data_IF_713785022365
#
_entry.id   IF_713785022365
#
_cell.length_a   1.000
_cell.length_b   1.000
_cell.length_c   1.000
_cell.angle_alpha   90.00
_cell.angle_beta   90.00
_cell.angle_gamma   90.00
#
_symmetry.space_group_name_H-M   'P 1'
#
loop_
_entity.id
_entity.type
_entity.pdbx_description
1 polymer ?
#
# COMPACT_ATOMS: atom_id res chain seq x y z
N UNK A 1 -22.74 -5.01 43.32
CA UNK A 1 -21.69 -3.75 43.02
C UNK A 1 -21.99 -3.71 41.37
N UNK A 2 -22.35 -2.16 41.39
CA UNK A 2 -23.26 -1.44 40.62
C UNK A 2 -21.95 -0.68 39.63
N UNK A 3 -20.99 -1.90 39.02
CA UNK A 3 -19.53 -1.35 38.15
C UNK A 3 -19.90 -1.83 36.54
N UNK A 4 -19.34 -0.48 35.66
CA UNK A 4 -19.78 -0.89 34.17
C UNK A 4 -18.40 -1.71 34.08
N UNK A 5 -18.60 -2.23 32.47
CA UNK A 5 -17.27 -3.01 32.48
C UNK A 5 -16.58 -2.61 31.00
N UNK A 6 -15.58 -2.14 30.65
CA UNK A 6 -15.00 -2.04 29.32
C UNK A 6 -14.28 -3.44 29.05
N UNK A 7 -14.27 -4.20 27.72
CA UNK A 7 -13.53 -4.86 27.12
C UNK A 7 -12.59 -3.95 26.28
N UNK A 8 -11.53 -4.60 26.32
CA UNK A 8 -10.46 -4.05 25.70
C UNK A 8 -10.09 -5.32 24.24
N UNK A 9 -9.78 -4.96 23.32
CA UNK A 9 -9.28 -6.55 22.39
C UNK A 9 -8.46 -5.34 21.37
N UNK A 10 -7.42 -6.12 21.57
CA UNK A 10 -6.10 -5.80 20.93
C UNK A 10 -5.97 -6.22 19.32
N UNK A 11 -7.27 -6.33 18.38
CA UNK A 11 -7.03 -6.48 17.06
C UNK A 11 -6.72 -5.70 15.96
N UNK A 12 -6.00 -5.71 15.22
CA UNK A 12 -5.85 -4.66 14.18
C UNK A 12 -5.98 -4.97 12.69
N UNK A 13 -6.06 -3.96 12.00
CA UNK A 13 -6.27 -4.53 10.26
C UNK A 13 -5.01 -5.43 9.69
N UNK A 14 -4.22 -5.28 9.97
CA UNK A 14 -3.26 -6.72 9.45
C UNK A 14 -3.76 -7.73 9.06
N UNK A 15 -4.43 -8.15 10.37
CA UNK A 15 -5.00 -9.49 10.36
C UNK A 15 -6.05 -9.91 9.92
N UNK A 16 -6.89 -8.76 9.27
CA UNK A 16 -8.04 -9.23 8.26
C UNK A 16 -8.39 -9.83 7.41
N UNK A 17 -7.21 -9.96 6.54
CA UNK A 17 -7.00 -10.66 5.78
C UNK A 17 -6.82 -12.19 5.79
N UNK A 18 -6.61 -12.75 7.27
CA UNK A 18 -6.11 -14.03 7.55
C UNK A 18 -7.20 -14.19 8.09
N UNK A 19 -7.46 -13.37 9.52
CA UNK A 19 -8.02 -14.53 10.52
C UNK A 19 -9.91 -13.38 10.33
N UNK A 20 -11.02 -14.04 9.74
CA UNK A 20 -12.14 -13.67 9.93
C UNK A 20 -12.65 -12.94 10.88
N UNK A 21 -12.25 -13.67 12.28
CA UNK A 21 -12.50 -13.04 13.39
C UNK A 21 -11.95 -11.90 14.02
N UNK A 22 -10.94 -10.96 13.52
CA UNK A 22 -10.40 -9.60 13.12
C UNK A 22 -10.97 -8.44 12.24
N UNK A 23 -12.23 -8.71 11.91
CA UNK A 23 -12.69 -7.88 10.73
C UNK A 23 -13.66 -7.21 12.01
N UNK A 24 -14.36 -5.86 11.31
CA UNK A 24 -14.98 -5.00 11.80
C UNK A 24 -16.44 -5.98 11.63
N UNK A 25 -16.97 -6.71 11.05
CA UNK A 25 -18.17 -7.18 10.57
C UNK A 25 -18.82 -8.53 11.78
N UNK A 26 -17.01 -9.47 12.43
CA UNK A 26 -17.27 -10.30 13.35
C UNK A 26 -17.55 -9.74 14.98
N UNK A 27 -17.02 -8.17 15.23
CA UNK A 27 -17.48 -7.57 16.63
C UNK A 27 -18.90 -7.09 16.18
N UNK A 28 -18.91 -6.15 15.50
CA UNK A 28 -20.36 -5.77 15.57
C UNK A 28 -21.56 -7.05 15.48
N UNK A 29 -21.06 -8.24 15.03
CA UNK A 29 -22.28 -9.10 15.25
C UNK A 29 -22.31 -10.05 16.81
N UNK A 30 -20.80 -9.91 17.68
CA UNK A 30 -20.58 -10.30 18.20
C UNK A 30 -20.99 -9.27 19.60
N UNK A 31 -21.06 -8.06 19.55
CA UNK A 31 -21.76 -7.41 20.10
C UNK A 31 -23.23 -7.22 20.04
N UNK A 32 -23.53 -7.74 19.09
CA UNK A 32 -25.40 -8.18 19.20
C UNK A 32 -25.24 -9.15 20.01
N UNK A 33 -24.48 -10.17 19.64
CA UNK A 33 -25.06 -11.39 20.14
C UNK A 33 -24.69 -11.37 21.89
N UNK A 34 -23.90 -10.60 21.90
CA UNK A 34 -23.69 -10.40 23.55
C UNK A 34 -24.36 -9.57 24.19
N UNK A 35 -25.16 -8.08 23.66
CA UNK A 35 -26.56 -8.23 23.98
C UNK A 35 -27.79 -8.69 24.42
N UNK A 36 -28.05 -9.26 23.31
CA UNK A 36 -29.04 -10.60 23.58
C UNK A 36 -28.86 -11.55 23.87
N UNK A 37 -27.62 -11.79 24.49
CA UNK A 37 -27.67 -13.10 25.66
C UNK A 37 -27.39 -12.79 27.09
N UNK A 38 -27.10 -11.51 27.45
CA UNK A 38 -26.84 -10.96 28.88
C UNK A 38 -27.76 -9.83 29.37
N UNK A 39 -28.33 -10.53 30.49
CA UNK A 39 -29.53 -9.07 30.91
C UNK A 39 -28.49 -7.95 31.38
N UNK A 40 -27.61 -7.97 31.78
CA UNK A 40 -26.65 -6.41 31.95
C UNK A 40 -25.53 -5.99 31.16
N UNK A 41 -26.56 -6.32 29.97
CA UNK A 41 -25.39 -6.20 28.53
C UNK A 41 -25.12 -4.48 28.57
N UNK A 42 -26.26 -3.58 28.80
CA UNK A 42 -25.87 -2.47 29.26
C UNK A 42 -24.77 -1.76 29.69
N UNK A 43 -23.89 -2.70 30.61
CA UNK A 43 -23.23 -2.51 31.79
C UNK A 43 -21.68 -2.34 31.00
N UNK A 44 -21.54 -3.37 29.57
CA UNK A 44 -20.55 -3.87 28.58
C UNK A 44 -20.46 -3.38 27.99
N UNK A 45 -19.49 -2.58 27.80
CA UNK A 45 -18.66 -1.61 26.32
C UNK A 45 -17.55 -2.32 25.70
N UNK A 46 -17.43 -3.10 24.30
CA UNK A 46 -16.63 -3.15 23.53
C UNK A 46 -15.69 -2.08 23.04
N UNK A 47 -14.21 -2.13 23.68
CA UNK A 47 -13.04 -1.24 23.02
C UNK A 47 -12.42 -1.51 21.91
N UNK A 48 -12.09 -1.55 20.98
CA UNK A 48 -11.07 -1.61 19.91
C UNK A 48 -10.13 -0.85 19.27
N UNK A 49 -9.32 -0.41 20.23
CA UNK A 49 -8.17 0.23 19.83
C UNK A 49 -7.47 0.62 18.24
N UNK A 50 -7.52 -0.50 17.88
CA UNK A 50 -6.97 -0.95 17.07
C UNK A 50 -7.11 -0.77 15.47
N UNK A 51 -8.80 -1.33 15.88
CA UNK A 51 -9.23 -2.51 14.38
C UNK A 51 -8.64 -2.04 12.71
N UNK A 52 -8.70 -0.03 13.26
CA UNK A 52 -8.66 0.06 11.74
C UNK A 52 -6.90 0.83 11.74
N UNK A 53 -6.29 0.37 12.23
CA UNK A 53 -4.84 0.40 11.82
C UNK A 53 -4.17 -0.79 12.13
N UNK A 54 -2.83 -0.94 11.78
CA UNK A 54 -1.70 -1.75 11.35
C UNK A 54 -0.87 -1.75 13.00
N UNK A 55 -0.05 -2.61 12.55
CA UNK A 55 1.23 -2.54 13.92
C UNK A 55 2.29 -1.65 13.68
N UNK A 56 2.15 -0.51 13.03
CA UNK A 56 2.87 0.88 12.81
C UNK A 56 2.04 1.36 14.06
N UNK A 57 1.11 1.60 13.29
CA UNK A 57 -0.16 2.67 14.60
C UNK A 57 -0.07 1.99 16.03
N UNK A 58 -0.20 0.74 16.21
CA UNK A 58 -0.14 -0.15 17.58
C UNK A 58 1.44 0.57 18.01
N UNK A 59 2.58 0.93 17.19
CA UNK A 59 3.73 1.28 17.66
C UNK A 59 3.96 2.54 18.05
N UNK A 60 3.56 3.35 17.08
CA UNK A 60 3.67 4.82 17.72
C UNK A 60 2.70 5.09 18.87
N UNK A 61 1.55 4.65 18.99
CA UNK A 61 0.44 4.88 20.20
C UNK A 61 1.14 4.25 21.36
N UNK A 62 2.23 3.28 21.30
CA UNK A 62 2.91 2.66 22.22
C UNK A 62 3.96 3.60 22.98
N UNK A 63 4.72 4.42 22.15
CA UNK A 63 5.50 5.41 21.61
C UNK A 63 4.85 6.22 22.82
N UNK A 64 4.03 6.98 22.79
CA UNK A 64 2.94 8.11 23.65
C UNK A 64 3.09 7.63 24.53
N UNK A 65 2.50 6.37 24.97
CA UNK A 65 2.19 5.93 25.78
C UNK A 65 3.13 5.01 26.94
N UNK A 66 4.49 4.70 26.34
CA UNK A 66 5.58 5.07 27.30
C UNK A 66 6.21 5.90 28.02
N UNK A 67 6.37 6.80 27.43
CA UNK A 67 6.24 8.46 27.35
C UNK A 67 5.40 8.83 28.89
N UNK A 68 4.51 8.57 28.52
CA UNK A 68 3.07 9.32 29.88
C UNK A 68 3.53 8.10 30.88
N UNK A 69 3.80 7.20 30.36
CA UNK A 69 3.92 5.84 31.98
C UNK A 69 5.22 6.20 32.55
N UNK A 70 6.06 6.60 32.25
CA UNK A 70 7.64 6.80 32.42
C UNK A 70 8.33 5.03 32.21
N UNK A 71 8.22 4.61 31.32
CA UNK A 71 8.56 3.41 30.96
C UNK A 71 9.55 3.50 29.85
N UNK A 72 10.40 2.60 30.20
CA UNK A 72 11.60 2.78 28.57
C UNK A 72 10.60 1.31 27.52
N UNK A 73 10.73 2.23 25.74
CA UNK A 73 10.02 1.43 25.34
C UNK A 73 10.81 -0.35 24.60
N UNK A 74 12.19 0.09 24.59
CA UNK A 74 12.78 -1.30 24.32
C UNK A 74 12.16 -2.42 25.03
N UNK A 75 12.54 -1.69 26.56
CA UNK A 75 12.25 -2.99 27.43
C UNK A 75 10.91 -3.78 27.23
N UNK A 76 10.33 -2.88 27.34
CA UNK A 76 8.60 -3.14 26.82
C UNK A 76 8.92 -4.35 25.35
N UNK A 77 9.20 -3.73 24.81
CA UNK A 77 8.81 -4.82 23.36
C UNK A 77 9.42 -5.80 23.18
N UNK A 78 10.99 -5.70 23.80
CA UNK A 78 12.19 -7.02 24.49
C UNK A 78 11.58 -8.15 25.02
N UNK A 79 10.22 -7.69 25.75
CA UNK A 79 9.83 -9.05 26.30
C UNK A 79 8.10 -9.31 25.62
N UNK A 80 8.48 -9.16 24.50
CA UNK A 80 6.83 -9.70 23.62
C UNK A 80 7.12 -10.17 22.15
N UNK A 81 6.87 -11.58 21.81
CA UNK A 81 6.87 -12.16 20.84
C UNK A 81 5.86 -12.52 20.20
N UNK A 82 5.85 -12.27 18.59
CA UNK A 82 5.03 -12.54 17.78
C UNK A 82 5.13 -13.91 16.81
N UNK A 83 6.08 -14.64 17.27
CA UNK A 83 6.68 -15.48 16.50
C UNK A 83 5.31 -16.72 16.71
N UNK A 84 4.96 -17.36 15.73
CA UNK A 84 4.19 -18.92 16.08
C UNK A 84 5.21 -20.17 16.29
N UNK A 85 6.48 -19.79 15.68
CA UNK A 85 7.57 -20.82 15.50
C UNK A 85 9.15 -20.23 16.61
N UNK A 86 8.57 -20.05 17.70
CA UNK A 86 10.36 -19.77 18.47
C UNK A 86 10.82 -21.00 18.52
N UNK A 87 12.20 -20.88 18.58
CA UNK A 87 12.90 -21.93 19.15
C UNK A 87 13.20 -22.06 20.47
N UNK A 88 13.99 -23.05 21.17
CA UNK A 88 14.02 -23.34 22.58
C UNK A 88 14.45 -21.92 23.17
N UNK A 89 15.15 -21.54 23.11
CA UNK A 89 15.20 -20.19 23.83
C UNK A 89 14.30 -19.34 24.03
N UNK A 90 13.19 -19.40 23.30
CA UNK A 90 12.21 -18.12 22.38
C UNK A 90 12.49 -16.82 21.59
N UNK A 91 13.80 -17.50 20.64
CA UNK A 91 14.07 -16.39 19.87
C UNK A 91 13.36 -17.20 18.44
N UNK A 92 13.04 -15.47 17.62
CA UNK A 92 12.35 -15.87 15.73
C UNK A 92 13.56 -15.80 15.33
N UNK A 93 13.25 -16.88 13.96
CA UNK A 93 14.17 -16.08 12.80
C UNK A 93 13.65 -15.69 12.08
N UNK A 94 12.54 -14.89 12.19
CA UNK A 94 11.70 -13.67 11.65
C UNK A 94 10.95 -14.47 10.35
N UNK A 95 10.94 -15.57 10.23
CA UNK A 95 10.03 -15.50 8.79
C UNK A 95 8.68 -15.89 8.74
N UNK A 96 8.34 -16.07 10.13
CA UNK A 96 6.52 -15.96 9.81
C UNK A 96 6.01 -14.46 9.44
N UNK A 97 5.10 -14.98 9.00
CA UNK A 97 4.34 -13.34 8.47
C UNK A 97 3.72 -12.60 9.82
N UNK A 98 3.50 -13.11 10.70
CA UNK A 98 3.73 -11.90 11.74
C UNK A 98 4.79 -11.72 12.15
N UNK A 99 5.93 -12.18 12.43
CA UNK A 99 7.39 -11.51 12.30
C UNK A 99 7.95 -10.54 11.43
N UNK A 100 7.23 -10.42 10.06
CA UNK A 100 7.97 -9.81 8.84
C UNK A 100 7.37 -8.63 9.62
N UNK A 101 5.80 -9.02 9.89
CA UNK A 101 5.09 -7.79 9.41
C UNK A 101 5.21 -7.35 10.95
N UNK A 102 5.78 -7.29 12.08
CA UNK A 102 6.35 -7.02 13.13
C UNK A 102 7.60 -6.17 13.19
N UNK A 103 8.69 -6.97 11.98
CA UNK A 103 9.89 -6.70 11.52
C UNK A 103 9.63 -5.28 10.57
N UNK A 104 8.55 -5.18 9.72
CA UNK A 104 8.95 -4.01 8.62
C UNK A 104 7.95 -2.75 9.55
N UNK A 105 6.92 -3.05 10.78
CA UNK A 105 6.57 -2.09 11.35
C UNK A 105 7.67 -1.18 12.38
N UNK A 106 8.90 -1.91 12.97
CA UNK A 106 9.80 -1.59 13.46
C UNK A 106 10.64 -0.70 12.75
N UNK A 107 11.01 -0.91 11.27
CA UNK A 107 11.41 -0.27 10.53
C UNK A 107 10.44 0.53 10.03
N UNK A 108 9.68 0.36 9.47
CA UNK A 108 8.66 1.83 8.95
C UNK A 108 8.73 3.36 10.62
N UNK A 109 8.94 2.92 11.58
CA UNK A 109 8.99 3.96 12.74
C UNK A 109 10.62 4.39 13.05
N UNK A 110 11.37 3.91 12.36
CA UNK A 110 12.42 4.64 12.35
C UNK A 110 13.70 3.49 12.83
N UNK A 111 13.08 2.39 13.94
CA UNK A 111 13.42 1.33 15.11
C UNK A 111 14.26 -0.12 14.84
N UNK A 112 15.52 -0.22 15.22
CA UNK A 112 15.70 -1.65 15.47
C UNK A 112 14.39 -2.48 16.43
N UNK A 113 14.45 -3.75 16.16
CA UNK A 113 13.74 -4.07 16.74
C UNK A 113 14.17 -5.03 18.44
N UNK A 114 13.80 -4.42 19.52
CA UNK A 114 14.73 -4.53 20.66
C UNK A 114 14.60 -6.14 20.96
N UNK A 115 13.70 -6.82 20.42
CA UNK A 115 13.32 -8.64 20.28
C UNK A 115 14.66 -9.10 19.74
N UNK A 116 15.46 -10.06 20.96
CA UNK A 116 16.62 -11.03 20.31
C UNK A 116 15.83 -12.21 19.46
N UNK A 117 16.46 -11.88 18.18
CA UNK A 117 16.34 -12.85 17.17
C UNK A 117 17.53 -13.62 16.75
N UNK A 118 16.92 -15.02 16.31
CA UNK A 118 18.58 -16.19 15.49
C UNK A 118 19.48 -15.37 14.86
N UNK A 119 19.29 -14.40 14.47
CA UNK A 119 19.54 -13.86 13.51
C UNK A 119 20.06 -12.13 13.96
N UNK A 120 21.28 -11.45 12.82
CA UNK A 120 21.36 -10.70 12.76
C UNK A 120 20.13 -9.35 12.38
N UNK A 121 19.92 -8.36 13.59
CA UNK A 121 18.56 -6.93 12.71
C UNK A 121 18.29 -6.92 11.83
N UNK A 122 19.75 -7.01 11.11
CA UNK A 122 19.89 -6.25 9.29
C UNK A 122 19.24 -7.49 8.48
N UNK A 123 20.26 -8.48 9.14
CA UNK A 123 19.61 -9.61 8.23
C UNK A 123 17.89 -9.97 8.13
N UNK A 124 17.13 -10.05 9.05
CA UNK A 124 15.87 -10.37 9.91
C UNK A 124 15.03 -9.64 9.16
N UNK A 125 15.79 -8.21 8.66
CA UNK A 125 15.39 -7.00 8.24
C UNK A 125 15.12 -7.16 6.84
N UNK A 126 16.25 -7.87 6.20
CA UNK A 126 16.86 -7.55 4.35
C UNK A 126 15.41 -8.79 4.05
N UNK A 127 15.75 -9.96 4.70
CA UNK A 127 14.62 -11.12 4.80
C UNK A 127 13.38 -10.57 4.77
N UNK A 128 13.16 -9.82 5.40
CA UNK A 128 11.29 -9.33 5.95
C UNK A 128 10.98 -8.50 4.53
N UNK A 129 11.80 -7.28 3.88
CA UNK A 129 11.80 -7.08 2.74
C UNK A 129 11.75 -7.61 1.95
N UNK A 130 12.51 -8.84 1.48
CA UNK A 130 12.67 -9.52 0.53
C UNK A 130 10.81 -10.39 0.13
N UNK A 131 10.77 -10.74 1.42
CA UNK A 131 9.58 -11.51 1.51
C UNK A 131 8.16 -10.74 0.96
N UNK A 132 8.03 -9.12 2.02
CA UNK A 132 6.86 -8.29 1.38
C UNK A 132 7.26 -7.99 0.17
N UNK A 133 8.21 -7.81 -0.54
CA UNK A 133 8.53 -7.41 -2.24
C UNK A 133 8.11 -8.90 -2.95
N UNK A 134 8.04 -10.19 -2.79
CA UNK A 134 7.30 -10.71 -3.32
C UNK A 134 6.24 -11.13 -2.85
N UNK A 135 5.95 -11.06 -1.94
CA UNK A 135 4.16 -10.78 -1.58
C UNK A 135 3.33 -10.29 -2.32
N UNK A 136 4.07 -8.43 -2.58
CA UNK A 136 3.25 -7.60 -3.54
C UNK A 136 3.15 -7.83 -5.05
N UNK A 137 4.41 -8.61 -5.57
CA UNK A 137 4.56 -9.33 -6.77
C UNK A 137 3.79 -10.33 -7.21
N UNK A 138 3.60 -10.74 -6.21
CA UNK A 138 2.45 -11.80 -6.20
C UNK A 138 1.37 -11.56 -6.39
N UNK A 139 0.97 -10.50 -5.39
CA UNK A 139 -0.50 -10.04 -5.37
C UNK A 139 -0.65 -9.40 -6.84
N UNK A 140 0.23 -8.64 -7.66
CA UNK A 140 0.21 -7.82 -9.14
C UNK A 140 0.23 -8.65 -9.48
N UNK A 141 0.53 -10.27 -10.04
CA UNK A 141 0.58 -10.95 -10.84
C UNK A 141 -1.15 -11.98 -10.76
N UNK A 142 -1.15 -11.82 -9.72
CA UNK A 142 -3.19 -12.41 -9.31
C UNK A 142 -3.51 -11.19 -10.28
N UNK A 143 -3.45 -10.03 -10.03
CA UNK A 143 -5.17 -8.96 -10.48
C UNK A 143 -4.35 -7.86 -11.58
N UNK A 144 -3.49 -8.27 -12.20
CA UNK A 144 -2.91 -7.33 -13.35
C UNK A 144 -3.19 -8.79 -14.63
N UNK A 145 -3.52 -7.84 -16.15
CA UNK A 145 -3.33 -8.98 -16.87
C UNK A 145 -1.70 -8.78 -17.53
N UNK A 146 -1.74 -9.89 -18.07
CA UNK A 146 -0.03 -10.23 -18.39
C UNK A 146 0.57 -9.33 -18.82
N UNK A 147 0.00 -8.20 -19.71
CA UNK A 147 0.30 -6.98 -20.49
C UNK A 147 0.46 -6.10 -19.42
N UNK A 148 -0.52 -5.80 -18.38
CA UNK A 148 -0.45 -5.02 -17.34
C UNK A 148 1.03 -5.07 -16.64
N UNK A 149 1.02 -6.49 -16.07
CA UNK A 149 2.16 -6.48 -15.74
C UNK A 149 3.63 -6.29 -16.49
N UNK A 150 3.35 -6.64 -17.36
CA UNK A 150 5.03 -6.78 -18.23
C UNK A 150 5.09 -5.10 -18.45
N UNK A 151 3.87 -3.81 -18.25
CA UNK A 151 4.65 -2.71 -18.63
C UNK A 151 4.62 -2.14 -17.28
N UNK A 152 4.04 -2.40 -16.51
CA UNK A 152 3.79 -1.46 -14.53
C UNK A 152 5.23 -2.07 -14.43
N UNK A 153 5.27 -4.06 -13.76
CA UNK A 153 6.70 -4.31 -13.43
C UNK A 153 7.29 -4.93 -13.83
N UNK A 154 7.58 -5.05 -15.17
CA UNK A 154 8.45 -5.29 -15.83
C UNK A 154 9.07 -3.94 -16.67
N UNK A 155 8.68 -2.83 -16.31
CA UNK A 155 9.18 -1.37 -17.53
C UNK A 155 9.21 -1.99 -18.86
N UNK A 156 7.89 -2.44 -19.24
CA UNK A 156 7.58 -3.02 -20.71
C UNK A 156 7.44 -1.97 -21.17
N UNK A 157 6.81 -1.51 -22.39
CA UNK A 157 5.66 -0.90 -23.63
C UNK A 157 4.81 -1.97 -24.00
N UNK A 158 3.96 -1.34 -24.18
CA UNK A 158 2.86 -1.45 -25.17
C UNK A 158 3.05 -1.47 -26.46
N UNK A 159 2.69 -2.45 -27.48
CA UNK A 159 2.56 -1.76 -28.77
C UNK A 159 1.72 -0.43 -29.17
N UNK A 160 2.29 0.11 -30.38
CA UNK A 160 1.83 1.94 -30.44
C UNK A 160 0.60 1.38 -31.30
N UNK A 161 -0.81 2.13 -31.11
CA UNK A 161 -1.63 2.02 -31.81
C UNK A 161 -3.14 1.33 -31.46
N UNK A 162 -2.49 0.28 -29.92
CA UNK A 162 -3.07 -0.98 -29.81
C UNK A 162 -3.65 -0.78 -28.21
N UNK A 163 -3.27 0.06 -27.56
CA UNK A 163 -3.87 0.61 -26.38
C UNK A 163 -5.09 0.58 -25.88
N UNK A 164 -5.93 0.62 -25.00
CA UNK A 164 -7.00 1.04 -24.85
C UNK A 164 -7.49 2.38 -24.98
N UNK A 165 -6.41 3.28 -24.62
CA UNK A 165 -6.78 4.95 -24.16
C UNK A 165 -5.77 6.02 -25.19
N UNK A 166 -5.20 5.01 -26.58
CA UNK A 166 -4.53 5.97 -26.78
C UNK A 166 -5.56 7.52 -27.98
N UNK A 167 -6.78 6.77 -28.69
CA UNK A 167 -7.67 7.58 -29.04
C UNK A 167 -8.77 7.86 -28.01
N UNK A 168 -8.58 7.88 -26.56
CA UNK A 168 -9.99 8.23 -25.62
C UNK A 168 -10.63 9.84 -25.57
N UNK A 169 -11.39 9.81 -25.71
CA UNK A 169 -12.34 11.38 -26.27
C UNK A 169 -13.02 11.64 -24.82
N UNK A 170 -13.84 10.94 -24.34
CA UNK A 170 -14.23 10.95 -22.85
C UNK A 170 -13.77 11.74 -21.94
N UNK A 171 -14.43 12.53 -21.37
CA UNK A 171 -14.09 13.25 -20.10
C UNK A 171 -13.92 12.20 -19.00
N UNK A 172 -12.85 12.41 -18.31
CA UNK A 172 -12.87 11.57 -16.89
C UNK A 172 -11.57 11.42 -16.65
N UNK A 173 -11.03 10.77 -15.34
CA UNK A 173 -9.76 10.88 -14.90
C UNK A 173 -8.53 9.19 -15.14
N UNK A 174 -8.01 9.46 -15.40
CA UNK A 174 -6.86 8.40 -15.85
C UNK A 174 -5.83 7.87 -14.09
N UNK A 175 -5.99 6.96 -13.50
CA UNK A 175 -5.63 6.42 -12.53
C UNK A 175 -4.80 5.29 -13.07
N UNK A 176 -3.59 4.99 -11.55
CA UNK A 176 -3.09 3.86 -12.03
C UNK A 176 -3.90 2.57 -11.86
N UNK A 177 -3.20 1.67 -13.13
CA UNK A 177 -3.57 0.45 -12.74
C UNK A 177 -3.33 -0.67 -11.46
N UNK A 178 -2.39 -0.22 -10.76
CA UNK A 178 -1.66 -0.61 -9.95
C UNK A 178 -2.08 -0.65 -8.37
N UNK A 179 -2.69 1.05 -8.14
CA UNK A 179 -2.63 1.39 -7.07
C UNK A 179 -4.13 2.71 -6.67
N UNK A 180 -4.58 2.68 -7.69
CA UNK A 180 -5.70 3.54 -8.65
C UNK A 180 -5.21 4.97 -7.95
N UNK A 181 -4.14 5.17 -7.95
CA UNK A 181 -3.57 6.78 -7.29
C UNK A 181 -4.12 7.67 -9.07
N UNK A 182 -4.76 8.81 -8.64
CA UNK A 182 -5.49 9.49 -9.82
C UNK A 182 -3.65 10.36 -10.37
N UNK A 183 -3.72 10.09 -11.26
CA UNK A 183 -2.06 10.66 -12.83
C UNK A 183 -2.30 11.59 -13.19
N UNK A 184 -3.86 11.54 -14.08
CA UNK A 184 -4.04 12.64 -15.40
C UNK A 184 -5.58 12.59 -15.68
N UNK A 185 -5.88 14.19 -16.01
CA UNK A 185 -7.23 14.31 -16.56
C UNK A 185 -7.27 13.83 -17.62
N UNK A 186 -8.40 13.85 -18.82
CA UNK A 186 -8.83 14.32 -19.81
C UNK A 186 -8.79 15.50 -20.52
N UNK A 187 -8.73 16.43 -19.50
CA UNK A 187 -8.68 18.04 -19.72
C UNK A 187 -6.87 18.30 -20.31
N UNK A 188 -6.09 17.21 -19.97
CA UNK A 188 -4.77 17.07 -19.86
C UNK A 188 -4.16 16.83 -21.30
N UNK A 189 -4.95 15.61 -21.92
CA UNK A 189 -4.72 14.75 -23.12
C UNK A 189 -4.82 15.70 -24.42
N UNK A 190 -4.19 15.06 -24.95
CA UNK A 190 -4.16 15.58 -26.68
C UNK A 190 -3.76 14.42 -27.33
N UNK A 191 -3.90 14.61 -28.96
CA UNK A 191 -3.59 13.95 -29.79
C UNK A 191 -1.87 14.46 -30.14
N UNK A 192 -0.39 13.00 -29.91
CA UNK A 192 0.15 13.69 -30.46
C UNK A 192 1.22 12.49 -31.65
N UNK A 193 -0.40 12.23 -32.27
CA UNK A 193 0.63 11.07 -33.17
C UNK A 193 1.03 9.76 -32.93
N UNK A 194 1.53 9.87 -31.67
CA UNK A 194 2.17 8.56 -31.31
C UNK A 194 2.20 7.45 -31.29
N UNK A 195 0.89 7.29 -31.10
CA UNK A 195 0.07 5.65 -30.67
C UNK A 195 -0.17 5.48 -29.23
N UNK A 196 0.51 6.23 -28.17
CA UNK A 196 0.08 6.10 -27.02
C UNK A 196 -0.92 6.97 -26.57
N UNK A 197 -1.45 7.12 -25.37
CA UNK A 197 -1.72 8.38 -24.60
C UNK A 197 -1.06 9.68 -23.90
N UNK A 198 -1.15 10.60 -24.56
CA UNK A 198 -0.41 11.59 -24.42
C UNK A 198 -0.74 12.74 -23.46
N UNK A 199 -0.08 13.08 -22.17
CA UNK A 199 -0.86 14.47 -21.55
C UNK A 199 0.51 15.51 -21.80
N UNK A 200 0.14 16.79 -21.42
CA UNK A 200 0.79 17.67 -21.20
C UNK A 200 1.16 18.19 -19.90
N UNK A 201 0.55 17.66 -18.96
CA UNK A 201 0.95 18.06 -17.50
C UNK A 201 0.36 16.61 -17.06
N UNK A 202 0.78 16.78 -15.79
CA UNK A 202 0.00 15.37 -14.91
C UNK A 202 -0.68 16.29 -13.31
N UNK A 203 -1.63 15.31 -13.15
CA UNK A 203 -2.32 15.96 -12.26
C UNK A 203 -1.71 16.31 -11.07
N UNK A 204 -2.02 17.40 -10.46
CA UNK A 204 -1.19 18.11 -9.10
C UNK A 204 -1.01 16.99 -8.03
N UNK A 205 -2.21 16.48 -7.73
CA UNK A 205 -2.00 15.16 -6.79
C UNK A 205 -1.71 13.55 -7.14
N UNK A 206 -1.02 13.78 -8.49
CA UNK A 206 -0.37 12.80 -8.88
C UNK A 206 0.97 12.11 -8.54
N UNK A 207 1.96 12.79 -8.05
CA UNK A 207 3.14 12.85 -7.00
C UNK A 207 3.82 11.15 -8.35
N UNK A 208 4.44 11.97 -9.39
CA UNK A 208 5.00 11.26 -10.56
C UNK A 208 6.54 11.48 -10.12
N UNK A 209 6.93 10.13 -9.89
CA UNK A 209 8.68 10.13 -10.06
C UNK A 209 9.13 10.06 -11.11
N UNK A 210 9.97 10.97 -11.48
CA UNK A 210 10.82 10.54 -13.05
C UNK A 210 12.28 10.39 -12.67
N UNK A 211 13.00 9.47 -13.01
CA UNK A 211 13.87 8.46 -13.47
C UNK A 211 14.75 8.62 -14.41
N UNK A 212 15.79 9.24 -14.40
CA UNK A 212 17.19 8.71 -16.15
C UNK A 212 17.11 7.34 -16.41
N UNK A 213 16.32 7.28 -17.67
CA UNK A 213 16.41 5.98 -18.28
C UNK A 213 17.39 6.13 -19.46
N UNK A 214 18.67 5.11 -19.07
CA UNK A 214 19.92 5.15 -20.16
C UNK A 214 19.74 3.50 -20.92
N UNK A 215 18.56 3.07 -20.66
CA UNK A 215 18.49 1.73 -21.56
C UNK A 215 18.28 1.85 -23.33
N UNK A 216 18.80 0.94 -23.70
CA UNK A 216 18.41 0.75 -25.50
C UNK A 216 19.39 1.94 -26.09
N UNK A 217 20.44 2.33 -25.31
CA UNK A 217 21.50 3.39 -25.79
C UNK A 217 20.72 4.76 -26.25
N UNK A 218 19.80 4.99 -25.44
CA UNK A 218 18.84 5.58 -25.60
C UNK A 218 18.88 6.72 -24.14
N UNK A 219 19.08 8.36 -24.02
CA UNK A 219 18.94 9.06 -22.55
C UNK A 219 17.60 9.53 -22.89
N UNK A 220 16.59 9.18 -21.84
CA UNK A 220 15.17 9.44 -21.85
C UNK A 220 14.42 9.24 -20.17
N UNK A 221 13.64 9.87 -20.02
CA UNK A 221 13.52 10.24 -18.48
C UNK A 221 11.91 9.11 -18.61
N UNK A 222 12.63 7.98 -17.76
CA UNK A 222 10.88 7.38 -17.16
C UNK A 222 10.20 8.09 -16.37
N UNK A 223 9.06 8.11 -16.28
CA UNK A 223 8.17 8.04 -15.24
C UNK A 223 7.14 6.83 -14.25
N UNK A 224 7.28 7.00 -13.48
CA UNK A 224 6.82 6.09 -12.39
C UNK A 224 5.77 6.42 -11.63
N UNK A 225 4.72 5.58 -11.48
CA UNK A 225 3.74 5.96 -10.04
C UNK A 225 5.00 6.01 -8.75
N UNK A 226 4.75 7.09 -7.91
CA UNK A 226 5.14 7.54 -6.54
C UNK A 226 4.69 6.28 -5.35
N UNK A 227 3.54 5.98 -5.47
CA UNK A 227 3.00 5.50 -4.64
C UNK A 227 3.69 3.70 -4.67
N UNK A 228 3.11 3.25 -5.75
CA UNK A 228 3.48 1.85 -5.96
C UNK A 228 5.16 1.50 -6.96
N UNK A 229 5.33 2.12 -7.37
CA UNK A 229 6.76 2.17 -8.65
C UNK A 229 6.38 1.75 -9.79
N UNK A 230 4.92 1.55 -9.67
CA UNK A 230 4.64 1.07 -11.55
C UNK A 230 5.15 2.03 -12.59
N UNK A 231 6.09 1.41 -13.68
CA UNK A 231 6.01 2.12 -14.67
C UNK A 231 5.15 2.42 -15.49
N UNK A 232 5.02 3.72 -16.11
CA UNK A 232 3.99 4.34 -16.67
C UNK A 232 4.57 4.61 -18.24
N UNK A 233 5.57 4.96 -18.47
CA UNK A 233 5.92 5.78 -19.80
C UNK A 233 7.23 6.51 -19.27
N UNK A 234 7.16 7.77 -20.52
CA UNK A 234 7.98 8.69 -20.53
C UNK A 234 7.80 9.61 -20.91
N UNK A 235 8.33 10.80 -20.55
CA UNK A 235 8.61 12.40 -20.85
C UNK A 235 9.49 12.87 -21.75
N UNK A 236 8.88 13.56 -22.65
CA UNK A 236 9.37 13.92 -23.53
C UNK A 236 9.61 15.53 -23.99
N UNK A 237 10.69 16.18 -24.18
CA UNK A 237 10.45 17.69 -24.41
C UNK A 237 9.96 18.65 -26.03
N UNK A 238 9.22 17.81 -26.23
CA UNK A 238 8.25 17.66 -27.82
C UNK A 238 6.81 18.07 -27.46
N UNK A 239 6.42 18.40 -26.10
CA UNK A 239 4.82 18.82 -26.18
C UNK A 239 4.37 19.92 -26.39
N UNK A 240 3.09 20.43 -26.69
CA UNK A 240 2.36 21.86 -26.74
C UNK A 240 3.29 22.74 -26.07
N UNK A 241 4.37 23.70 -26.47
CA UNK A 241 4.63 24.77 -25.71
C UNK A 241 3.57 25.64 -24.92
N UNK A 242 2.19 26.06 -25.29
CA UNK A 242 1.29 26.31 -24.36
C UNK A 242 1.46 26.04 -22.77
N UNK A 243 1.27 24.69 -22.91
CA UNK A 243 1.67 24.56 -21.70
C UNK A 243 2.90 23.61 -21.03
N UNK A 244 4.11 24.55 -21.50
CA UNK A 244 5.32 23.71 -21.15
C UNK A 244 6.24 22.90 -21.82
N UNK A 245 5.92 22.46 -23.02
CA UNK A 245 6.52 21.96 -24.02
C UNK A 245 7.08 20.35 -23.46
N UNK A 246 6.18 20.15 -22.03
CA UNK A 246 6.64 18.27 -21.85
C UNK A 246 5.45 17.77 -22.72
N UNK A 247 5.57 15.99 -22.45
CA UNK A 247 4.63 15.28 -23.58
C UNK A 247 4.87 14.26 -22.34
N UNK A 248 4.26 13.65 -21.74
CA UNK A 248 4.09 12.28 -20.99
C UNK A 248 3.23 11.70 -22.01
N UNK A 249 4.10 10.59 -22.80
CA UNK A 249 3.97 9.28 -23.23
C UNK A 249 3.55 8.18 -22.30
N UNK A 250 1.82 7.75 -22.06
CA UNK A 250 2.18 7.14 -21.33
C UNK A 250 1.47 5.53 -21.81
N UNK A 251 1.68 4.34 -21.39
CA UNK A 251 1.50 3.14 -21.44
C UNK A 251 -0.52 2.88 -21.40
N UNK A 252 -1.45 2.90 -22.26
CA UNK A 252 -2.12 2.94 -21.85
C UNK A 252 -2.50 1.74 -20.61
N UNK A 253 -2.02 0.74 -20.83
CA UNK A 253 -1.94 -0.83 -19.68
C UNK A 253 -1.66 -0.32 -18.27
N UNK A 254 -0.60 0.47 -17.88
CA UNK A 254 -0.63 1.07 -16.52
C UNK A 254 -1.50 2.07 -15.82
N UNK A 255 -2.17 2.20 -17.02
CA UNK A 255 -3.82 2.75 -16.30
C UNK A 255 -5.37 2.54 -16.53
N UNK A 256 -6.19 3.06 -15.80
CA UNK A 256 -7.29 2.81 -16.04
C UNK A 256 -7.59 3.82 -15.49
N UNK A 257 -9.04 4.23 -16.85
CA UNK A 257 -10.02 5.30 -16.78
C UNK A 257 -11.37 5.47 -16.32
N UNK A 258 -11.50 6.55 -15.61
CA UNK A 258 -12.56 6.10 -14.89
C UNK A 258 -13.75 7.65 -15.39
N UNK A 259 -14.26 7.27 -16.30
CA UNK A 259 -15.65 8.79 -17.13
C UNK A 259 -15.85 9.56 -15.76
N UNK A 260 -16.08 10.97 -16.37
CA UNK A 260 -17.10 11.40 -15.06
C UNK A 260 -18.49 11.18 -15.42
N UNK A 261 -19.17 11.56 -14.33
CA UNK A 261 -20.39 11.47 -14.18
C UNK A 261 -21.94 12.24 -15.42
N UNK A 262 -21.09 12.74 -15.80
CA UNK A 262 -21.37 14.02 -16.98
C UNK A 262 -21.37 13.24 -18.38
N UNK A 263 -20.81 11.95 -18.53
CA UNK A 263 -20.69 10.98 -19.84
C UNK A 263 -21.25 9.85 -19.54
N UNK A 264 -21.83 9.82 -18.27
CA UNK A 264 -22.99 8.04 -18.67
C UNK A 264 -23.87 8.10 -19.62
N UNK A 265 -24.40 7.31 -20.45
CA UNK A 265 -24.99 7.38 -21.90
C UNK A 265 -26.94 7.31 -21.07
#
# INVERSE_FOLDING_TARGET
>A
HNTDVEVVLGVHSGDHAVYPDCRPEFYTALEHAFALGNWDSHRVSFTLPYLTTDKIGILKDAEESVERLDVDFDEVFARTITSYQPDEDGRSDGSTGSDVERILAFHAIGREDPLEYILPWREVLERALETERQHLDQQYRERLTDLQYHVTRESGTERAFTGMYWNEKRKGSYRCVCCSTLLFQSTMKFDSGCGWPSFHSEHEEANIVRIEDLSHGMRRTEVRCSQCDAHLGHVFNDGPKAYGGERYCINSASMEFEPSEEDEP
#
